data_IF_581387732057
#
_entry.id   IF_581387732057
#
_cell.length_a   1.000
_cell.length_b   1.000
_cell.length_c   1.000
_cell.angle_alpha   90.00
_cell.angle_beta   90.00
_cell.angle_gamma   90.00
#
_symmetry.space_group_name_H-M   'P 1'
#
loop_
_entity.id
_entity.type
_entity.pdbx_description
1 polymer ?
#
# COMPACT_ATOMS: atom_id res chain seq x y z
N UNK A 1 -18.08 15.61 -3.66
CA UNK A 1 -17.17 14.80 -4.01
C UNK A 1 -15.78 14.01 -3.70
N UNK A 2 -15.16 13.46 -2.45
CA UNK A 2 -13.48 13.47 -2.19
C UNK A 2 -12.91 13.26 -3.32
N UNK A 3 -11.85 14.20 -3.59
CA UNK A 3 -10.70 13.87 -4.41
C UNK A 3 -10.29 12.72 -4.23
N UNK A 4 -10.46 11.25 -4.42
CA UNK A 4 -9.33 10.07 -4.30
C UNK A 4 -8.31 9.66 -5.35
N UNK A 5 -7.51 9.21 -4.91
CA UNK A 5 -5.67 9.12 -5.39
C UNK A 5 -6.11 8.16 -6.31
N UNK A 6 -5.55 8.08 -7.63
CA UNK A 6 -5.71 6.84 -8.76
C UNK A 6 -4.67 6.35 -7.95
N UNK A 7 -4.70 5.03 -8.22
CA UNK A 7 -3.93 4.00 -7.67
C UNK A 7 -2.85 3.50 -8.80
N UNK A 8 -3.40 4.18 -10.30
CA UNK A 8 -2.07 4.56 -11.36
C UNK A 8 -1.12 5.29 -11.09
N UNK A 9 -1.29 6.33 -10.09
CA UNK A 9 -0.25 7.51 -9.82
C UNK A 9 1.14 7.15 -10.06
N UNK A 10 2.13 7.41 -10.07
CA UNK A 10 3.37 7.34 -9.25
C UNK A 10 3.96 8.06 -8.87
N UNK A 11 3.50 9.63 -8.89
CA UNK A 11 3.72 10.45 -7.98
C UNK A 11 4.14 10.41 -6.96
N UNK A 12 5.16 10.73 -5.91
CA UNK A 12 4.74 10.96 -4.78
C UNK A 12 3.97 11.86 -4.12
N UNK A 13 3.19 11.80 -3.30
CA UNK A 13 2.14 12.41 -3.06
C UNK A 13 3.03 13.76 -2.19
N UNK A 14 2.59 14.94 -2.61
CA UNK A 14 2.64 15.96 -1.50
C UNK A 14 1.91 15.86 0.03
N UNK A 15 2.33 15.57 0.99
CA UNK A 15 1.27 14.91 1.79
C UNK A 15 2.65 16.17 3.29
N UNK A 16 1.36 16.69 3.55
CA UNK A 16 2.31 18.16 4.90
C UNK A 16 2.39 16.68 6.27
N UNK A 17 3.40 17.00 6.92
CA UNK A 17 3.06 16.40 8.50
C UNK A 17 3.54 15.39 8.85
N UNK A 18 4.13 14.31 7.62
CA UNK A 18 4.81 12.71 7.86
C UNK A 18 5.52 12.90 9.17
N UNK A 19 5.87 12.04 10.26
CA UNK A 19 6.52 11.75 11.18
C UNK A 19 8.08 11.27 10.46
N UNK A 20 9.11 12.17 10.49
CA UNK A 20 10.37 11.64 10.38
C UNK A 20 11.25 10.75 11.13
N UNK A 21 10.93 9.79 10.59
CA UNK A 21 11.98 8.37 10.96
C UNK A 21 12.97 9.10 11.68
N UNK A 22 13.41 9.03 12.61
CA UNK A 22 14.57 9.43 13.51
C UNK A 22 16.05 8.85 13.03
N UNK A 23 17.18 9.43 12.47
CA UNK A 23 18.19 8.60 11.49
C UNK A 23 18.66 7.18 12.17
N UNK A 24 18.27 7.30 13.29
CA UNK A 24 19.30 6.02 14.39
C UNK A 24 18.56 4.72 14.79
N UNK A 25 16.70 4.97 14.25
CA UNK A 25 15.58 3.93 14.80
C UNK A 25 14.84 3.59 13.14
N UNK A 26 14.94 2.17 13.19
CA UNK A 26 14.31 1.33 12.12
C UNK A 26 12.53 1.19 12.30
N UNK A 27 11.78 1.60 11.83
CA UNK A 27 10.05 1.56 12.11
C UNK A 27 9.92 0.25 11.54
N UNK A 28 8.66 -0.04 12.45
CA UNK A 28 7.97 -1.10 12.59
C UNK A 28 7.69 -1.71 10.88
N UNK A 29 7.34 -0.73 10.27
CA UNK A 29 7.08 -1.01 8.77
C UNK A 29 8.09 -0.25 7.99
N UNK A 30 8.88 -1.17 7.37
CA UNK A 30 10.12 -0.34 6.87
C UNK A 30 9.81 -1.50 5.34
N UNK A 31 10.93 -0.49 4.16
CA UNK A 31 10.90 -0.89 3.10
C UNK A 31 12.64 -1.38 2.87
N UNK A 32 12.89 -2.53 2.30
CA UNK A 32 14.39 -2.93 2.02
C UNK A 32 14.43 -2.44 0.60
N UNK A 33 15.66 -2.25 0.26
CA UNK A 33 16.45 -2.43 -0.72
C UNK A 33 17.49 -3.43 -1.24
N UNK A 34 17.53 -4.07 -2.79
CA UNK A 34 18.18 -5.43 -2.41
C UNK A 34 19.85 -4.40 -3.30
N UNK A 35 20.79 -4.82 -2.49
CA UNK A 35 22.27 -4.40 -2.38
C UNK A 35 23.26 -5.82 -2.50
N UNK A 36 24.08 -5.81 -3.88
CA UNK A 36 24.12 -7.52 -3.40
C UNK A 36 23.92 -8.57 -3.57
N UNK A 37 23.79 -9.26 -2.59
CA UNK A 37 23.07 -10.46 -2.22
C UNK A 37 21.81 -10.09 -1.15
N UNK A 38 22.29 -8.67 -0.48
CA UNK A 38 21.67 -8.61 0.78
C UNK A 38 20.62 -7.58 0.56
N UNK A 39 19.43 -7.61 1.56
CA UNK A 39 18.34 -6.49 1.84
C UNK A 39 18.60 -5.56 2.68
N UNK A 40 18.54 -4.88 2.34
CA UNK A 40 19.17 -3.96 3.02
C UNK A 40 18.17 -2.57 3.56
N UNK A 41 17.68 -1.69 4.65
CA UNK A 41 16.92 -1.03 4.59
C UNK A 41 17.17 0.08 3.80
N UNK A 42 15.94 0.80 3.47
CA UNK A 42 15.93 2.08 2.80
C UNK A 42 14.96 2.95 2.91
N UNK A 43 15.39 4.04 3.83
CA UNK A 43 14.67 5.22 4.47
C UNK A 43 14.08 6.18 3.44
N UNK A 44 14.38 6.13 2.52
CA UNK A 44 14.16 6.49 1.04
C UNK A 44 12.68 5.97 0.54
N UNK A 45 13.35 4.41 0.57
CA UNK A 45 11.94 3.89 -0.15
C UNK A 45 10.63 4.18 0.98
N UNK A 46 11.20 3.44 2.48
CA UNK A 46 10.31 3.39 3.93
C UNK A 46 9.30 5.05 3.55
N UNK A 47 10.00 6.23 3.42
CA UNK A 47 9.41 7.32 3.37
C UNK A 47 8.47 7.55 2.05
N UNK A 48 8.60 7.12 1.39
CA UNK A 48 7.88 7.13 -0.24
C UNK A 48 6.88 6.52 0.59
N UNK A 49 6.92 4.60 1.23
CA UNK A 49 5.32 4.20 1.32
C UNK A 49 4.52 4.55 2.02
N UNK A 50 5.40 5.47 3.75
CA UNK A 50 4.54 5.47 4.53
C UNK A 50 3.67 6.68 4.23
N UNK A 51 4.24 7.56 3.59
CA UNK A 51 3.38 8.61 2.87
C UNK A 51 1.84 8.51 2.27
N UNK A 52 2.47 7.50 1.17
CA UNK A 52 1.26 7.01 0.63
C UNK A 52 0.40 5.93 1.57
N UNK A 53 0.20 5.47 2.16
CA UNK A 53 -0.36 4.80 3.69
C UNK A 53 -1.49 6.09 4.12
N UNK A 54 -0.17 7.21 4.68
CA UNK A 54 -0.82 8.38 5.25
C UNK A 54 -1.86 8.76 4.19
N UNK A 55 -1.83 8.88 3.18
CA UNK A 55 -2.46 9.65 1.83
C UNK A 55 -3.74 8.35 2.31
N UNK A 56 -3.63 7.09 1.58
CA UNK A 56 -4.57 6.59 1.52
C UNK A 56 -5.67 6.42 2.88
N UNK A 57 -4.84 6.67 4.34
CA UNK A 57 -5.84 6.68 5.71
C UNK A 57 -7.02 7.58 5.68
N UNK A 58 -5.98 9.17 5.18
CA UNK A 58 -6.84 10.63 5.47
C UNK A 58 -7.66 10.55 4.19
N UNK A 59 -7.54 10.39 2.71
CA UNK A 59 -8.41 10.92 1.59
C UNK A 59 -8.94 9.40 0.86
N UNK A 60 -8.47 8.53 0.83
CA UNK A 60 -8.61 6.94 0.53
C UNK A 60 -8.13 6.89 -0.54
N UNK A 61 -8.22 5.14 -1.43
CA UNK A 61 -7.66 5.76 -2.34
C UNK A 61 -8.80 4.79 -3.53
N UNK A 62 -8.69 4.77 -4.69
CA UNK A 62 -9.42 4.13 -6.12
C UNK A 62 -7.92 3.21 -6.57
N UNK A 63 -9.07 1.89 -7.20
CA UNK A 63 -8.96 0.81 -7.55
C UNK A 63 -9.29 0.60 -9.05
N UNK A 64 -10.30 1.49 -9.49
CA UNK A 64 -11.01 1.39 -10.66
C UNK A 64 -10.01 1.17 -12.19
N UNK A 65 -10.76 -0.01 -13.25
CA UNK A 65 -10.17 -0.19 -13.90
C UNK A 65 -8.95 -1.07 -13.59
N UNK A 66 -8.44 -1.47 -12.14
CA UNK A 66 -7.66 -2.50 -11.69
C UNK A 66 -8.23 -4.36 -12.19
N UNK A 67 -7.63 -4.81 -12.34
CA UNK A 67 -8.14 -6.43 -12.27
C UNK A 67 -7.12 -6.97 -11.48
N UNK A 68 -7.37 -7.78 -10.35
CA UNK A 68 -6.83 -8.43 -9.55
C UNK A 68 -7.19 -10.14 -9.44
N UNK A 69 -6.04 -11.00 -9.24
CA UNK A 69 -6.32 -12.04 -8.95
C UNK A 69 -5.84 -12.65 -7.70
N UNK A 70 -6.81 -12.68 -6.95
CA UNK A 70 -6.33 -13.32 -5.42
C UNK A 70 -6.42 -14.80 -5.34
N UNK A 71 -5.41 -15.56 -4.39
CA UNK A 71 -5.80 -17.35 -4.10
C UNK A 71 -5.67 -17.41 -2.71
N UNK A 72 -5.92 -18.32 -2.46
CA UNK A 72 -6.25 -18.71 -1.15
C UNK A 72 -7.08 -18.07 0.04
N UNK A 73 -7.99 -17.21 -0.42
CA UNK A 73 -9.36 -16.09 0.13
C UNK A 73 -9.93 -17.39 0.90
N UNK A 74 -9.68 -17.99 2.50
CA UNK A 74 -10.77 -18.10 3.44
C UNK A 74 -11.16 -17.37 4.01
N UNK A 75 -12.37 -18.40 4.55
CA UNK A 75 -13.31 -17.03 5.67
C UNK A 75 -11.94 -16.67 7.19
N UNK A 76 -12.12 -15.28 7.46
CA UNK A 76 -11.44 -15.05 8.27
C UNK A 76 -9.37 -14.88 7.98
N UNK A 77 -9.16 -15.36 6.92
CA UNK A 77 -7.97 -14.91 6.25
C UNK A 77 -8.02 -13.49 5.93
N UNK A 78 -6.51 -13.11 6.13
CA UNK A 78 -6.17 -11.68 5.75
C UNK A 78 -6.76 -11.23 4.05
N UNK A 79 -6.12 -12.28 3.12
CA UNK A 79 -7.50 -12.25 2.01
C UNK A 79 -8.67 -11.62 1.75
N UNK A 80 -9.66 -12.15 2.97
CA UNK A 80 -10.86 -11.18 3.05
C UNK A 80 -10.88 -9.85 3.03
N UNK A 81 -9.74 -9.30 3.91
CA UNK A 81 -9.61 -7.86 4.29
C UNK A 81 -9.39 -7.01 3.26
N UNK A 82 -8.18 -7.78 2.47
CA UNK A 82 -7.51 -7.30 1.38
C UNK A 82 -8.83 -7.11 0.16
N UNK A 83 -9.80 -8.52 -0.20
CA UNK A 83 -10.71 -8.31 -1.23
C UNK A 83 -11.49 -7.44 -0.82
N UNK A 84 -12.17 -6.77 0.52
CA UNK A 84 -12.90 -5.73 1.10
C UNK A 84 -12.75 -4.23 0.19
N UNK A 85 -10.95 -3.89 0.65
CA UNK A 85 -10.29 -2.56 0.53
C UNK A 85 -10.73 -2.72 -1.42
N UNK A 86 -10.43 -3.80 -1.86
CA UNK A 86 -10.34 -3.76 -3.63
C UNK A 86 -11.71 -3.29 -3.82
N UNK A 87 -12.34 -3.85 -3.30
CA UNK A 87 -14.09 -3.90 -3.71
C UNK A 87 -14.64 -2.48 -3.83
N UNK A 88 -14.40 -2.16 -2.34
CA UNK A 88 -14.14 -0.74 -1.98
C UNK A 88 -13.67 0.73 -2.94
N UNK A 89 -12.63 0.01 -3.70
CA UNK A 89 -11.85 0.95 -4.27
C UNK A 89 -12.16 1.24 -5.63
N UNK A 90 -13.03 0.23 -6.42
CA UNK A 90 -13.74 -0.19 -7.07
C UNK A 90 -12.53 -1.25 -8.28
N UNK A 91 -11.91 -2.36 -8.09
CA UNK A 91 -11.24 -3.05 -8.57
C UNK A 91 -12.39 -4.03 -8.77
N UNK A 92 -11.78 -4.52 -10.26
CA UNK A 92 -12.27 -5.99 -10.62
C UNK A 92 -11.53 -7.04 -9.88
N UNK A 93 -12.04 -8.07 -9.53
CA UNK A 93 -11.25 -9.15 -8.42
C UNK A 93 -11.91 -10.54 -8.77
N UNK A 94 -11.12 -11.56 -9.21
CA UNK A 94 -11.14 -13.09 -9.21
C UNK A 94 -10.16 -13.54 -8.35
N UNK A 95 -11.28 -14.53 -7.33
CA UNK A 95 -10.73 -14.70 -6.48
C UNK A 95 -11.04 -16.06 -5.96
N UNK A 96 -9.91 -17.17 -6.02
CA UNK A 96 -9.85 -18.50 -5.44
C UNK A 96 -9.64 -18.95 -4.21
N UNK A 97 -10.65 -20.18 -3.86
CA UNK A 97 -10.41 -20.93 -2.64
C UNK A 97 -10.75 -22.42 -2.76
N UNK A 98 -10.00 -23.19 -1.98
CA UNK A 98 -9.96 -24.61 -1.54
C UNK A 98 -11.49 -24.93 -1.03
#
# INVERSE_FOLDING_TARGET
PRSQRSSLQFLRPQVSGIATVSANKVPLLHLKRKVGTNWEYSSNFTSVYLDILHEIATAGTTFKVKNALLTGVGKGSIGVEVVKGLFSGGAHVVITTS
#
